data_IF_286717087222
#
_entry.id   IF_286717087222
#
_cell.length_a   1.000
_cell.length_b   1.000
_cell.length_c   1.000
_cell.angle_alpha   90.00
_cell.angle_beta   90.00
_cell.angle_gamma   90.00
#
_symmetry.space_group_name_H-M   'P 1'
#
loop_
_entity.id
_entity.type
_entity.pdbx_description
1 polymer ?
#
# COMPACT_ATOMS: atom_id res chain seq x y z
N UNK A 1 15.59 4.69 -13.37
CA UNK A 1 14.19 4.50 -12.94
C UNK A 1 13.38 5.85 -13.44
N UNK A 2 12.07 5.27 -13.91
CA UNK A 2 11.20 6.58 -14.59
C UNK A 2 10.46 7.09 -13.66
N UNK A 3 9.85 8.76 -14.43
CA UNK A 3 9.32 9.28 -13.29
C UNK A 3 7.76 9.44 -14.48
N UNK A 4 7.15 9.98 -13.80
CA UNK A 4 5.70 10.51 -14.38
C UNK A 4 5.02 11.65 -13.37
N UNK A 5 4.58 12.38 -14.65
CA UNK A 5 3.88 13.64 -14.58
C UNK A 5 3.01 14.22 -14.16
N UNK A 6 2.38 14.17 -12.89
CA UNK A 6 1.12 14.60 -12.30
C UNK A 6 0.54 16.04 -12.03
N UNK A 7 0.57 17.07 -13.34
CA UNK A 7 0.22 18.22 -13.27
C UNK A 7 1.05 18.95 -12.50
N UNK A 8 2.51 18.52 -12.74
CA UNK A 8 3.75 19.26 -12.11
C UNK A 8 4.33 18.49 -11.60
N UNK A 9 4.17 17.62 -10.50
CA UNK A 9 4.93 16.79 -9.85
C UNK A 9 4.96 15.44 -10.39
N UNK A 10 6.32 15.24 -10.02
CA UNK A 10 7.02 14.15 -10.28
C UNK A 10 7.29 13.09 -9.84
N UNK A 11 6.46 11.93 -9.44
CA UNK A 11 6.06 10.66 -8.93
C UNK A 11 7.52 9.53 -9.51
N UNK A 12 8.33 9.45 -8.67
CA UNK A 12 9.09 8.14 -9.41
C UNK A 12 8.52 6.94 -9.34
N UNK A 13 9.18 5.83 -9.76
CA UNK A 13 8.69 4.97 -9.54
C UNK A 13 9.27 3.55 -10.31
N UNK A 14 9.49 2.57 -9.94
CA UNK A 14 10.07 1.23 -10.23
C UNK A 14 9.26 0.14 -11.33
N UNK A 15 9.89 -0.15 -11.77
CA UNK A 15 8.72 -0.87 -12.96
C UNK A 15 9.51 -2.48 -13.13
N UNK A 16 9.14 -3.25 -12.97
CA UNK A 16 9.44 -4.85 -13.84
C UNK A 16 8.68 -5.40 -14.49
N UNK A 17 9.25 -5.64 -15.75
CA UNK A 17 8.10 -6.38 -16.56
C UNK A 17 8.84 -7.65 -17.24
N UNK A 18 7.87 -9.04 -16.92
CA UNK A 18 8.35 -9.93 -17.22
C UNK A 18 8.21 -10.35 -18.68
N UNK A 19 8.78 -11.49 -19.17
CA UNK A 19 9.20 -11.94 -20.37
C UNK A 19 7.80 -12.26 -21.06
N UNK A 20 7.01 -12.63 -20.21
CA UNK A 20 5.58 -12.96 -20.85
C UNK A 20 4.49 -12.46 -19.88
N UNK A 21 3.33 -12.23 -20.40
CA UNK A 21 1.89 -11.68 -20.15
C UNK A 21 1.71 -10.47 -20.66
N UNK A 22 0.60 -10.04 -20.13
CA UNK A 22 -0.23 -8.70 -20.90
C UNK A 22 0.31 -7.40 -20.43
N UNK A 23 0.71 -6.97 -21.57
CA UNK A 23 1.64 -5.54 -21.31
C UNK A 23 0.69 -4.31 -21.19
N UNK A 24 -0.51 -4.59 -20.92
CA UNK A 24 -1.67 -3.40 -20.94
C UNK A 24 -1.96 -3.75 -18.96
N UNK A 25 -1.54 -4.72 -18.37
CA UNK A 25 -2.13 -4.80 -16.90
C UNK A 25 -0.52 -5.12 -16.21
N UNK A 26 -0.73 -4.59 -15.38
CA UNK A 26 0.13 -4.55 -13.54
C UNK A 26 -0.81 -4.53 -12.72
N UNK A 27 0.38 -5.32 -11.14
CA UNK A 27 0.06 -5.38 -10.13
C UNK A 27 0.78 -3.79 -9.87
N UNK A 28 0.29 -3.09 -9.44
CA UNK A 28 0.70 -1.19 -8.81
C UNK A 28 0.55 -1.11 -6.88
N UNK A 29 1.72 -1.46 -6.79
CA UNK A 29 1.74 -1.03 -5.44
C UNK A 29 1.62 0.60 -4.83
N UNK A 30 0.61 0.71 -3.47
CA UNK A 30 0.00 2.47 -3.36
C UNK A 30 0.67 2.36 -1.62
N UNK A 31 1.49 2.79 -1.07
CA UNK A 31 2.12 2.89 -0.19
C UNK A 31 1.30 3.89 0.81
N UNK A 32 1.90 3.24 2.44
CA UNK A 32 1.41 4.00 3.55
C UNK A 32 1.78 4.95 3.77
N UNK A 33 1.43 5.51 4.65
CA UNK A 33 1.55 6.98 5.18
C UNK A 33 3.02 7.19 6.09
N UNK A 34 3.47 7.75 4.87
CA UNK A 34 4.95 8.17 5.41
C UNK A 34 6.35 7.34 5.36
N UNK A 35 5.71 6.10 4.67
CA UNK A 35 6.87 5.12 4.54
C UNK A 35 7.16 5.39 3.35
N UNK A 36 8.86 4.53 3.09
CA UNK A 36 9.13 4.22 1.95
C UNK A 36 8.59 2.92 0.97
N UNK A 37 9.03 3.17 0.01
CA UNK A 37 8.69 1.93 -1.22
C UNK A 37 9.18 0.73 -0.96
N UNK A 38 10.61 0.18 0.31
CA UNK A 38 10.77 -0.93 0.82
C UNK A 38 9.47 -1.76 1.86
N UNK A 39 8.82 -1.04 2.44
CA UNK A 39 7.96 -1.99 2.67
C UNK A 39 7.09 -3.13 1.93
N UNK A 40 7.34 -3.00 0.25
CA UNK A 40 6.56 -3.64 -0.40
C UNK A 40 7.61 -5.44 -1.00
N UNK A 41 8.74 -5.02 -0.40
CA UNK A 41 10.09 -5.63 -0.86
C UNK A 41 9.67 -7.07 -0.95
N UNK A 42 8.88 -7.50 -0.14
CA UNK A 42 8.70 -8.98 0.21
C UNK A 42 7.83 -9.30 -0.44
N UNK A 43 6.65 -8.70 -0.85
CA UNK A 43 5.37 -8.91 -2.13
C UNK A 43 5.75 -8.69 -3.36
N UNK A 44 7.13 -7.89 -3.56
CA UNK A 44 7.73 -7.68 -4.67
C UNK A 44 8.01 -8.83 -5.12
N UNK A 45 8.93 -9.30 -4.77
CA UNK A 45 9.88 -10.86 -4.93
C UNK A 45 8.52 -12.28 -5.22
N UNK A 46 7.52 -12.00 -4.70
CA UNK A 46 6.22 -13.02 -4.64
C UNK A 46 5.73 -12.55 -6.26
N UNK A 47 5.18 -11.74 -6.61
CA UNK A 47 4.64 -10.61 -7.81
C UNK A 47 5.62 -10.70 -8.70
N UNK A 48 6.55 -10.21 -8.59
CA UNK A 48 7.31 -10.11 -9.73
C UNK A 48 8.31 -11.02 -11.06
N UNK A 49 7.63 -12.22 -11.06
CA UNK A 49 7.72 -12.93 -12.12
C UNK A 49 6.71 -13.19 -13.13
N UNK A 50 5.88 -13.76 -12.63
CA UNK A 50 4.29 -13.84 -13.58
C UNK A 50 3.55 -12.59 -13.92
N UNK A 51 4.02 -11.43 -13.09
CA UNK A 51 3.14 -10.47 -13.38
C UNK A 51 4.28 -8.74 -13.86
N UNK A 52 3.81 -7.85 -14.21
CA UNK A 52 4.29 -6.59 -14.40
C UNK A 52 4.03 -5.64 -12.99
N UNK A 53 5.12 -5.79 -12.37
CA UNK A 53 5.40 -4.85 -10.81
C UNK A 53 5.89 -3.28 -11.04
N UNK A 54 4.71 -2.36 -11.11
CA UNK A 54 4.55 -1.08 -10.78
C UNK A 54 4.97 -0.72 -8.88
N UNK A 55 6.44 -0.14 -9.14
CA UNK A 55 6.21 0.57 -6.80
C UNK A 55 6.51 2.11 -6.99
N UNK A 56 5.36 2.89 -7.31
CA UNK A 56 5.72 4.30 -6.95
C UNK A 56 6.11 4.73 -5.79
N UNK A 57 6.53 5.45 -5.60
CA UNK A 57 7.42 6.11 -4.20
C UNK A 57 6.32 7.24 -4.48
N UNK A 58 5.25 7.34 -3.32
CA UNK A 58 4.34 7.96 -2.77
C UNK A 58 4.76 9.70 -2.94
N UNK A 59 4.02 10.48 -3.02
CA UNK A 59 4.54 11.88 -3.60
C UNK A 59 5.12 11.89 -2.15
N UNK A 60 6.56 12.74 -1.85
CA UNK A 60 7.21 12.79 -0.45
C UNK A 60 7.83 12.00 -0.30
N UNK A 61 7.62 11.00 -0.16
CA UNK A 61 8.83 10.14 -0.18
C UNK A 61 9.83 9.24 -1.12
N UNK A 62 10.51 9.00 -0.52
CA UNK A 62 12.01 8.65 -1.51
C UNK A 62 12.24 9.83 -2.34
N UNK A 63 11.93 9.61 -3.49
CA UNK A 63 13.00 10.74 -4.72
C UNK A 63 11.40 11.63 -5.18
N UNK A 64 10.35 10.94 -5.11
CA UNK A 64 9.14 11.23 -5.85
C UNK A 64 9.05 12.98 -5.08
N UNK A 65 8.56 13.95 -6.05
CA UNK A 65 8.59 15.46 -5.27
C UNK A 65 7.39 15.50 -4.21
N UNK A 66 8.15 16.84 -3.13
CA UNK A 66 7.06 16.63 -2.01
C UNK A 66 6.59 17.91 -2.31
N UNK A 67 5.79 18.59 -2.95
CA UNK A 67 5.06 19.83 -2.95
C UNK A 67 4.29 20.33 -1.23
N UNK A 68 4.26 21.34 -1.01
CA UNK A 68 3.76 21.77 0.26
C UNK A 68 2.20 20.86 0.42
N UNK A 69 1.97 20.98 1.97
CA UNK A 69 0.94 20.01 2.09
C UNK A 69 -0.41 20.97 2.32
N UNK A 70 -1.17 20.63 2.86
CA UNK A 70 -2.08 19.14 2.72
C UNK A 70 -2.38 18.67 1.54
N UNK A 71 -1.89 17.29 1.36
CA UNK A 71 -2.64 16.39 0.75
C UNK A 71 -4.07 15.64 0.68
N UNK A 72 -4.40 15.69 -0.54
CA UNK A 72 -5.61 14.61 -0.08
C UNK A 72 -5.46 13.17 -1.00
N UNK A 73 -6.62 12.02 -0.55
CA UNK A 73 -6.34 10.71 -1.27
C UNK A 73 -6.90 10.90 -2.53
N UNK A 74 -7.57 11.74 -3.02
CA UNK A 74 -7.61 12.16 -4.42
C UNK A 74 -6.25 12.57 -5.28
N UNK A 75 -5.64 13.57 -4.52
CA UNK A 75 -4.64 13.74 -5.06
C UNK A 75 -3.32 12.42 -5.27
N UNK A 76 -3.46 11.59 -4.34
CA UNK A 76 -2.56 10.49 -4.26
C UNK A 76 -3.07 9.30 -5.46
N UNK A 77 -4.33 9.15 -5.47
CA UNK A 77 -5.18 8.48 -6.25
C UNK A 77 -4.87 8.85 -8.10
N UNK A 78 -4.60 10.35 -7.78
CA UNK A 78 -4.26 10.84 -9.89
C UNK A 78 -2.70 10.53 -9.65
N UNK A 79 -1.45 10.53 -8.64
CA UNK A 79 -0.43 10.45 -8.97
C UNK A 79 -0.27 8.75 -9.57
N UNK A 80 -0.96 7.86 -8.91
CA UNK A 80 -1.18 6.80 -9.08
C UNK A 80 -1.27 6.54 -11.11
N UNK A 81 -2.67 7.32 -11.31
CA UNK A 81 -3.14 7.02 -12.64
C UNK A 81 -2.38 8.01 -13.52
N UNK A 82 -1.81 8.81 -13.14
CA UNK A 82 -0.14 9.27 -13.48
C UNK A 82 0.95 8.59 -14.16
N UNK A 83 1.07 7.38 -13.02
CA UNK A 83 2.22 6.51 -13.34
C UNK A 83 1.66 5.30 -14.21
N UNK A 84 0.57 4.74 -13.87
CA UNK A 84 -0.27 3.96 -14.88
C UNK A 84 -0.51 4.32 -16.30
N UNK A 85 -0.82 5.56 -16.47
CA UNK A 85 -1.17 6.28 -18.07
C UNK A 85 0.53 6.24 -19.03
N UNK A 86 1.62 6.63 -17.41
CA UNK A 86 2.50 6.90 -18.19
C UNK A 86 3.13 5.36 -19.07
N UNK A 87 2.77 4.09 -18.01
CA UNK A 87 3.24 2.56 -18.48
C UNK A 87 2.74 2.33 -19.61
N UNK A 88 1.24 2.96 -19.71
CA UNK A 88 0.24 2.42 -20.66
C UNK A 88 -1.16 1.14 -20.20
N UNK A 89 -0.69 0.84 -18.93
CA UNK A 89 -1.42 0.16 -18.00
C UNK A 89 -2.71 0.25 -18.03
N UNK A 90 -3.80 -0.32 -18.87
CA UNK A 90 -5.31 -0.21 -18.69
C UNK A 90 -6.19 -0.77 -17.65
N UNK A 91 -5.23 -1.76 -17.22
CA UNK A 91 -6.27 -3.45 -16.07
C UNK A 91 -5.39 -3.36 -14.72
N UNK A 92 -5.27 -2.01 -13.70
CA UNK A 92 -4.28 -2.16 -12.59
C UNK A 92 -4.87 -3.13 -11.70
N UNK A 93 -4.33 -4.29 -10.92
CA UNK A 93 -4.70 -4.44 -9.79
C UNK A 93 -3.64 -3.96 -8.79
N UNK A 94 -4.25 -3.15 -7.72
CA UNK A 94 -4.07 -2.37 -6.93
C UNK A 94 -3.56 -3.13 -5.35
N UNK A 95 -2.50 -3.31 -5.25
CA UNK A 95 -1.97 -3.02 -3.38
C UNK A 95 -1.90 -2.41 -2.36
N UNK A 96 -2.55 -2.05 -2.17
CA UNK A 96 -2.37 -0.56 -1.18
C UNK A 96 -2.31 -1.30 0.37
N UNK A 97 -1.12 -0.24 1.12
CA UNK A 97 -0.52 -0.57 2.70
C UNK A 97 -1.67 0.53 3.60
N UNK A 98 -2.45 1.00 4.51
CA UNK A 98 -3.56 1.72 4.86
C UNK A 98 -3.46 3.06 4.43
N UNK A 99 -2.64 3.72 3.86
CA UNK A 99 -3.09 5.16 3.54
C UNK A 99 -3.37 4.35 1.64
N UNK A 100 -2.43 3.53 1.69
CA UNK A 100 -2.10 3.23 0.28
C UNK A 100 -3.38 2.69 -0.30
N UNK A 101 -4.31 1.64 0.96
CA UNK A 101 -5.08 0.90 0.75
C UNK A 101 -6.43 2.28 0.67
N UNK A 102 -6.66 3.09 1.13
CA UNK A 102 -7.43 4.18 0.94
C UNK A 102 -7.27 5.22 -0.69
N UNK A 103 -6.30 5.10 -1.21
CA UNK A 103 -5.96 5.35 -1.80
C UNK A 103 -6.20 4.95 -3.43
N UNK A 104 -6.48 3.39 -2.85
CA UNK A 104 -6.69 2.45 -3.96
C UNK A 104 -8.33 2.29 -4.11
N UNK A 105 -8.88 2.13 -3.01
CA UNK A 105 -10.30 2.52 -3.05
C UNK A 105 -10.90 3.70 -3.75
N UNK A 106 -10.13 5.05 -3.60
CA UNK A 106 -10.90 6.06 -3.98
C UNK A 106 -10.33 6.16 -5.60
N UNK A 107 -9.39 5.39 -5.97
CA UNK A 107 -9.09 5.56 -7.46
C UNK A 107 -10.24 4.38 -8.18
N UNK A 108 -10.51 3.26 -7.09
CA UNK A 108 -11.48 2.21 -8.03
C UNK A 108 -13.00 3.19 -8.09
N UNK A 109 -13.51 4.02 -6.83
CA UNK A 109 -14.80 5.12 -6.99
C UNK A 109 -14.46 5.83 -8.45
N UNK A 110 -13.04 6.62 -9.10
CA UNK A 110 -13.12 7.33 -9.82
C UNK A 110 -12.54 6.90 -11.19
N UNK A 111 -12.13 5.65 -11.56
CA UNK A 111 -11.63 5.45 -12.75
C UNK A 111 -11.77 3.57 -13.02
N UNK A 112 -12.42 3.21 -13.93
CA UNK A 112 -12.37 2.10 -14.62
C UNK A 112 -11.07 1.24 -14.71
N UNK A 113 -9.76 1.59 -14.63
CA UNK A 113 -8.71 0.98 -14.51
C UNK A 113 -8.54 -0.18 -13.62
N UNK A 114 -9.03 0.38 -12.19
CA UNK A 114 -8.41 -1.05 -11.04
C UNK A 114 -9.69 -1.83 -11.11
N UNK A 115 -8.88 -2.88 -11.71
CA UNK A 115 -9.33 -4.47 -11.90
C UNK A 115 -9.72 -4.87 -11.10
N UNK A 116 -9.12 -5.32 -10.06
CA UNK A 116 -9.01 -5.87 -8.51
C UNK A 116 -8.33 -4.62 -7.43
N UNK A 117 -8.48 -4.94 -6.03
CA UNK A 117 -7.41 -4.30 -5.37
C UNK A 117 -7.27 -5.43 -3.98
N UNK A 118 -6.06 -5.23 -3.56
CA UNK A 118 -5.86 -5.83 -2.31
C UNK A 118 -5.65 -4.54 -1.58
N UNK A 119 -6.50 -4.70 -0.02
CA UNK A 119 -6.23 -3.31 0.88
C UNK A 119 -5.69 -4.41 1.99
N UNK A 120 -4.20 -3.53 2.37
CA UNK A 120 -4.10 -4.09 3.76
C UNK A 120 -3.94 -3.20 4.93
N UNK A 121 -4.24 -3.87 6.25
CA UNK A 121 -4.75 -2.80 7.27
C UNK A 121 -5.33 -1.48 6.83
N UNK A 122 -6.02 -1.19 6.07
CA UNK A 122 -6.94 0.06 6.10
C UNK A 122 -8.33 -0.14 6.50
N UNK A 123 -8.69 0.72 6.89
CA UNK A 123 -10.62 1.37 7.42
C UNK A 123 -11.14 1.86 6.04
N UNK A 124 -12.46 1.95 6.53
CA UNK A 124 -13.34 2.36 6.17
C UNK A 124 -13.32 3.82 5.91
N UNK A 125 -12.60 4.57 7.11
CA UNK A 125 -12.90 5.80 7.53
C UNK A 125 -11.27 5.92 8.06
N UNK A 126 -11.27 7.31 8.04
CA UNK A 126 -9.73 7.85 8.33
C UNK A 126 -9.93 7.64 10.16
N UNK A 127 -10.85 7.78 10.62
CA UNK A 127 -11.17 8.37 11.97
C UNK A 127 -11.00 6.48 12.51
N UNK A 128 -10.49 5.63 11.76
CA UNK A 128 -10.72 4.63 12.23
C UNK A 128 -9.02 4.08 12.13
N UNK A 129 -8.22 4.94 11.88
CA UNK A 129 -6.96 4.47 11.49
C UNK A 129 -6.28 5.85 12.60
N UNK A 130 -5.00 5.17 13.24
CA UNK A 130 -4.14 5.89 13.93
C UNK A 130 -2.93 6.19 13.42
N UNK A 131 -2.13 6.81 12.28
CA UNK A 131 -0.78 6.51 11.82
C UNK A 131 -0.10 7.44 12.51
N UNK A 132 -0.37 7.95 14.10
CA UNK A 132 0.78 8.41 14.82
C UNK A 132 1.71 7.60 15.27
N UNK A 133 1.42 6.02 15.05
CA UNK A 133 2.20 5.04 15.11
C UNK A 133 3.24 4.42 14.52
N UNK A 134 3.09 4.50 13.25
CA UNK A 134 3.84 4.41 11.63
C UNK A 134 4.89 4.84 11.31
N UNK A 135 5.27 5.94 11.26
CA UNK A 135 6.19 7.08 11.15
C UNK A 135 6.57 7.39 12.33
N UNK A 136 8.05 8.01 11.90
CA UNK A 136 9.27 8.10 12.91
C UNK A 136 10.40 9.09 12.24
N UNK A 137 10.57 9.87 12.63
CA UNK A 137 11.23 10.84 12.15
C UNK A 137 12.57 10.38 11.68
N UNK A 138 12.72 10.30 9.87
CA UNK A 138 14.15 9.46 10.00
C UNK A 138 15.20 10.23 10.35
N UNK A 139 15.15 11.33 10.54
CA UNK A 139 16.99 12.14 11.35
C UNK A 139 17.16 11.54 12.65
N UNK A 140 16.04 10.71 13.53
CA UNK A 140 16.32 10.67 14.37
C UNK A 140 16.09 8.59 14.02
N UNK A 141 17.52 8.26 14.34
CA UNK A 141 17.61 6.78 14.35
C UNK A 141 16.60 6.12 15.38
N UNK A 142 17.51 6.25 16.49
CA UNK A 142 16.50 6.07 17.71
C UNK A 142 14.65 5.72 17.92
N UNK A 143 14.85 6.65 17.26
CA UNK A 143 12.71 6.72 17.05
C UNK A 143 12.17 6.02 16.34
N UNK A 144 12.69 5.70 15.10
CA UNK A 144 12.89 4.61 14.29
C UNK A 144 12.74 3.62 14.44
N UNK A 145 13.72 3.12 15.25
CA UNK A 145 14.08 1.95 16.28
C UNK A 145 12.81 1.10 16.62
N UNK A 146 12.25 2.16 17.71
CA UNK A 146 11.14 2.33 18.52
C UNK A 146 9.85 2.26 17.96
N UNK A 147 9.25 2.98 17.46
CA UNK A 147 8.14 2.80 16.17
C UNK A 147 8.01 1.37 15.79
N UNK A 148 9.12 0.46 15.87
CA UNK A 148 8.96 -0.84 15.05
C UNK A 148 7.87 -1.90 16.22
N UNK A 149 8.43 -1.19 17.46
CA UNK A 149 7.80 -1.75 18.62
C UNK A 149 5.83 -1.94 18.38
N UNK A 150 5.38 -1.00 17.59
CA UNK A 150 4.25 -0.97 17.36
C UNK A 150 3.69 -1.53 16.10
N UNK A 151 4.82 -1.92 15.20
CA UNK A 151 4.59 -2.27 13.60
C UNK A 151 4.85 -3.84 13.49
N UNK A 152 5.46 -4.16 14.51
CA UNK A 152 6.29 -5.59 14.11
C UNK A 152 5.80 -6.24 15.66
N UNK A 153 5.24 -7.60 15.71
CA UNK A 153 5.70 -8.39 16.80
C UNK A 153 6.53 -8.66 17.74
N UNK A 154 6.96 -8.53 18.58
CA UNK A 154 8.02 -8.69 19.68
C UNK A 154 8.70 -10.10 19.21
N UNK A 155 7.81 -10.97 18.97
CA UNK A 155 8.18 -12.26 18.29
C UNK A 155 9.40 -12.24 16.87
N UNK A 156 8.32 -11.26 16.29
CA UNK A 156 9.24 -11.33 14.81
C UNK A 156 10.68 -10.36 14.82
N UNK A 157 10.52 -9.37 15.69
CA UNK A 157 11.81 -9.05 15.81
C UNK A 157 13.07 -9.32 16.60
N UNK A 158 12.61 -10.19 17.40
CA UNK A 158 13.64 -10.90 18.02
C UNK A 158 14.03 -12.53 17.42
N UNK A 159 13.34 -12.78 16.42
CA UNK A 159 13.68 -13.92 15.31
C UNK A 159 14.26 -13.14 14.14
N UNK A 160 13.76 -12.11 13.92
CA UNK A 160 14.83 -11.60 12.57
C UNK A 160 15.43 -10.07 12.82
N UNK A 161 16.29 -10.47 13.69
CA UNK A 161 16.68 -8.80 14.01
C UNK A 161 17.93 -8.58 12.46
N UNK A 162 18.18 -9.51 12.03
CA UNK A 162 18.47 -8.72 10.39
C UNK A 162 17.66 -8.10 9.46
N UNK A 163 16.63 -8.57 9.91
CA UNK A 163 15.26 -7.29 8.90
C UNK A 163 15.19 -6.88 9.25
N UNK A 164 14.82 -6.76 11.06
CA UNK A 164 14.47 -5.01 11.45
C UNK A 164 15.91 -4.08 11.65
N UNK A 165 16.93 -5.15 10.89
CA UNK A 165 18.70 -3.88 11.04
C UNK A 165 17.80 -3.08 9.45
N UNK A 166 17.52 -3.97 8.60
CA UNK A 166 17.41 -3.58 6.92
C UNK A 166 16.53 -3.00 6.90
N UNK A 167 15.21 -2.84 7.85
CA UNK A 167 14.21 -1.83 7.75
C UNK A 167 14.51 -1.08 8.93
N UNK A 168 15.35 -0.21 9.46
CA UNK A 168 15.72 0.45 9.96
C UNK A 168 17.00 1.54 9.18
N UNK A 169 17.77 0.96 8.44
CA UNK A 169 17.85 1.47 7.40
C UNK A 169 17.19 2.05 5.99
N UNK A 170 16.51 1.21 5.30
CA UNK A 170 15.39 1.60 4.36
C UNK A 170 14.87 2.81 5.12
N UNK A 171 14.24 2.68 6.61
CA UNK A 171 13.56 3.75 6.85
C UNK A 171 14.33 5.56 6.88
N UNK A 172 15.61 4.90 7.18
CA UNK A 172 16.39 6.08 7.37
C UNK A 172 16.87 6.87 5.73
N UNK A 173 16.26 6.19 4.99
CA UNK A 173 16.73 6.69 3.84
C UNK A 173 15.35 7.23 2.97
N UNK A 174 14.74 6.22 2.92
CA UNK A 174 13.56 6.42 2.05
C UNK A 174 12.33 6.92 2.71
N UNK A 175 12.01 6.79 3.99
CA UNK A 175 10.75 7.53 4.49
C UNK A 175 10.21 8.52 4.69
N UNK A 176 9.44 9.40 4.74
CA UNK A 176 8.92 10.90 4.97
C UNK A 176 9.35 11.48 5.38
N UNK A 177 9.73 12.90 5.43
CA UNK A 177 9.98 13.82 6.87
C UNK A 177 8.57 13.99 7.50
N UNK A 178 8.90 15.16 7.91
CA UNK A 178 7.93 15.74 9.24
C UNK A 178 6.50 16.17 8.42
N UNK A 179 7.33 17.47 7.56
CA UNK A 179 6.06 17.95 6.50
C UNK A 179 5.58 17.27 5.41
N UNK A 180 5.96 16.47 5.36
CA UNK A 180 5.15 15.17 4.20
C UNK A 180 4.27 14.04 4.64
N UNK A 181 4.90 13.75 6.18
CA UNK A 181 4.15 13.22 6.95
C UNK A 181 2.79 13.44 7.83
N UNK A 182 2.89 15.03 8.00
CA UNK A 182 1.85 15.50 8.21
C UNK A 182 0.84 15.92 6.94
N UNK A 183 1.15 16.11 5.72
CA UNK A 183 0.62 16.39 5.06
C UNK A 183 -0.11 14.94 4.39
N UNK A 184 0.03 13.59 4.73
CA UNK A 184 -0.50 12.56 4.66
C UNK A 184 -1.62 12.37 5.41
N UNK A 185 -0.93 12.66 6.70
CA UNK A 185 -2.15 12.12 7.90
C UNK A 185 -3.02 13.35 7.39
N UNK A 186 -3.02 14.35 6.81
CA UNK A 186 -4.17 14.82 6.76
C UNK A 186 -4.93 14.48 5.44
N UNK A 187 -4.67 13.84 4.46
CA UNK A 187 -4.83 12.58 3.81
C UNK A 187 -5.82 12.00 4.56
N UNK A 188 -5.36 11.35 5.27
CA UNK A 188 -6.13 10.04 6.32
C UNK A 188 -7.11 10.95 7.13
N UNK A 189 -7.43 12.07 7.38
CA UNK A 189 -8.06 12.64 8.58
C UNK A 189 -9.77 12.77 7.96
N UNK A 190 -9.20 13.37 6.41
CA UNK A 190 -10.17 13.62 5.13
C UNK A 190 -10.97 12.46 4.53
N UNK A 191 -10.11 11.04 4.87
CA UNK A 191 -10.70 10.15 4.00
C UNK A 191 -12.20 9.76 4.81
N UNK A 192 -13.04 9.49 4.05
CA UNK A 192 -14.34 8.52 4.53
C UNK A 192 -15.35 8.19 3.89
N UNK A 193 -15.30 6.76 3.47
CA UNK A 193 -16.40 6.16 2.45
C UNK A 193 -17.35 5.29 3.49
N UNK A 194 -17.43 5.56 4.71
CA UNK A 194 -18.44 4.39 5.26
C UNK A 194 -19.49 4.43 4.87
N UNK A 195 -20.43 5.53 4.17
CA UNK A 195 -21.88 5.70 3.73
C UNK A 195 -21.87 5.17 2.02
N UNK A 196 -20.51 5.07 1.45
CA UNK A 196 -20.10 4.73 0.22
C UNK A 196 -19.44 3.24 0.00
N UNK A 197 -19.52 2.52 0.63
CA UNK A 197 -18.60 0.80 0.32
C UNK A 197 -19.81 0.50 -0.64
N UNK A 198 -20.93 1.27 -0.89
CA UNK A 198 -21.55 0.12 -1.78
C UNK A 198 -21.32 0.36 -3.55
N UNK A 199 -20.86 1.38 -3.56
CA UNK A 199 -20.28 1.74 -4.53
C UNK A 199 -18.95 1.34 -5.26
N UNK A 200 -18.19 0.97 -4.71
CA UNK A 200 -17.24 0.21 -4.91
C UNK A 200 -17.41 -1.19 -5.22
N UNK A 201 -17.38 -1.56 -6.68
CA UNK A 201 -17.91 -2.48 -7.20
C UNK A 201 -16.81 -3.33 -7.74
N UNK A 202 -15.45 -3.09 -7.43
CA UNK A 202 -14.27 -3.90 -7.67
C UNK A 202 -14.34 -5.25 -6.95
N UNK A 203 -13.76 -6.09 -7.44
CA UNK A 203 -13.17 -6.71 -6.20
C UNK A 203 -11.97 -6.57 -5.52
N UNK A 204 -12.14 -7.04 -4.03
CA UNK A 204 -11.44 -6.12 -3.38
C UNK A 204 -11.02 -7.49 -1.81
N UNK A 205 -9.75 -7.80 -2.15
CA UNK A 205 -9.32 -8.53 -0.51
C UNK A 205 -8.94 -7.34 0.52
N UNK A 206 -9.25 -8.13 1.72
CA UNK A 206 -9.13 -7.00 2.79
C UNK A 206 -8.40 -7.76 3.77
N UNK A 207 -6.88 -7.57 3.54
CA UNK A 207 -6.13 -8.32 4.83
C UNK A 207 -5.60 -7.51 5.67
N UNK A 208 -5.10 -8.16 6.73
CA UNK A 208 -5.02 -7.54 8.29
C UNK A 208 -4.27 -8.42 8.99
N UNK A 209 -3.80 -7.69 9.99
CA UNK A 209 -3.21 -8.58 11.43
C UNK A 209 -3.70 -8.53 12.60
N UNK A 210 -4.76 -9.74 13.22
CA UNK A 210 -5.62 -9.47 14.00
C UNK A 210 -5.10 -9.03 15.21
N UNK A 211 -4.32 -8.38 15.44
CA UNK A 211 -2.94 -7.46 16.65
C UNK A 211 -2.64 -6.45 16.21
N UNK A 212 -3.08 -5.43 15.24
CA UNK A 212 -2.96 -4.34 14.55
C UNK A 212 -3.72 -3.36 15.48
N UNK A 213 -2.78 -2.43 15.68
CA UNK A 213 -2.94 -1.08 16.71
C UNK A 213 -3.36 0.52 16.07
N UNK A 214 -2.72 -0.30 15.09
CA UNK A 214 -2.72 1.17 13.83
C UNK A 214 -4.45 1.51 13.43
N UNK A 215 -4.58 0.25 12.89
CA UNK A 215 -6.04 0.09 12.05
C UNK A 215 -6.26 -1.44 12.50
N UNK A 216 -7.63 -1.03 13.23
CA UNK A 216 -8.19 -2.25 14.25
C UNK A 216 -8.31 -2.87 13.34
N UNK A 217 -8.72 -4.29 13.95
CA UNK A 217 -9.52 -5.50 13.23
C UNK A 217 -10.70 -4.95 13.02
N UNK A 218 -11.67 -4.33 14.06
CA UNK A 218 -12.70 -4.39 13.67
C UNK A 218 -12.78 -3.52 12.08
N UNK A 219 -12.45 -2.19 12.39
CA UNK A 219 -12.22 -1.36 11.08
C UNK A 219 -12.28 -2.31 9.71
N UNK A 220 -11.05 -3.12 9.71
CA UNK A 220 -10.95 -4.02 8.33
C UNK A 220 -12.42 -5.01 8.25
N UNK A 221 -12.77 -5.49 9.87
CA UNK A 221 -14.17 -6.26 9.37
C UNK A 221 -15.43 -5.58 8.41
N UNK A 222 -15.31 -4.10 9.38
CA UNK A 222 -16.12 -3.00 8.60
C UNK A 222 -15.83 -2.81 6.99
N UNK A 223 -14.62 -2.72 6.78
CA UNK A 223 -14.93 -2.85 5.45
C UNK A 223 -14.94 -3.59 4.77
N UNK A 224 -14.47 -4.77 4.75
CA UNK A 224 -14.99 -6.00 4.28
C UNK A 224 -16.65 -6.17 3.90
N UNK A 225 -16.85 -6.00 5.20
CA UNK A 225 -18.65 -6.13 5.26
C UNK A 225 -19.24 -5.40 4.32
N UNK A 226 -18.72 -4.08 4.24
CA UNK A 226 -19.30 -2.82 3.20
C UNK A 226 -19.21 -2.56 2.15
N UNK A 227 -18.33 -3.73 1.65
CA UNK A 227 -17.88 -3.79 0.48
C UNK A 227 -18.96 -5.00 -0.22
N UNK A 228 -19.58 -4.45 -1.88
CA UNK A 228 -19.97 -5.81 -2.55
C UNK A 228 -19.59 -6.94 -2.67
N UNK A 229 -18.11 -6.78 -2.72
CA UNK A 229 -17.17 -7.65 -3.06
C UNK A 229 -16.07 -7.81 -2.48
N UNK A 230 -16.08 -7.92 -1.29
CA UNK A 230 -15.09 -8.06 0.05
C UNK A 230 -14.90 -9.01 0.10
N UNK A 231 -13.74 -9.54 0.28
CA UNK A 231 -12.85 -10.79 0.86
C UNK A 231 -12.19 -10.40 2.10
N UNK A 232 -12.41 -11.29 3.17
CA UNK A 232 -11.48 -10.54 4.36
C UNK A 232 -10.30 -12.10 4.49
N UNK A 233 -9.12 -11.12 4.99
CA UNK A 233 -8.28 -12.48 5.23
C UNK A 233 -7.35 -12.10 6.18
N UNK A 234 -7.62 -12.87 7.22
CA UNK A 234 -6.83 -12.18 8.92
C UNK A 234 -5.61 -13.36 8.85
N UNK A 235 -4.66 -12.43 9.33
CA UNK A 235 -3.37 -13.09 9.93
C UNK A 235 -3.28 -12.95 11.26
N UNK A 236 -3.88 -14.40 11.89
CA UNK A 236 -3.73 -14.28 13.59
C UNK A 236 -2.53 -13.38 14.55
N UNK A 237 -2.68 -12.82 15.54
CA UNK A 237 -0.99 -12.16 16.02
C UNK A 237 -0.39 -11.22 15.18
N UNK A 238 -0.42 -11.36 13.58
CA UNK A 238 0.22 -9.68 13.47
C UNK A 238 -0.20 -8.60 13.74
N UNK A 239 0.78 -7.88 13.20
CA UNK A 239 0.89 -6.35 13.77
C UNK A 239 0.64 -5.82 12.52
N UNK A 240 0.75 -4.44 12.35
CA UNK A 240 0.45 -3.47 11.07
C UNK A 240 1.11 -3.86 9.90
N UNK A 241 2.36 -4.05 10.10
CA UNK A 241 3.52 -4.54 8.86
C UNK A 241 3.18 -6.40 8.87
N UNK A 242 2.21 -6.47 8.43
CA UNK A 242 1.84 -7.38 8.54
C UNK A 242 2.18 -8.58 6.62
N UNK A 243 2.47 -7.76 6.29
CA UNK A 243 3.20 -8.20 4.68
C UNK A 243 4.39 -8.43 5.01
N UNK A 244 5.24 -7.52 6.11
CA UNK A 244 6.63 -8.13 6.50
C UNK A 244 6.78 -9.41 7.74
N UNK A 245 5.70 -9.24 8.56
CA UNK A 245 6.33 -10.34 9.60
C UNK A 245 5.57 -11.50 9.45
N UNK A 246 4.28 -11.38 8.36
CA UNK A 246 3.50 -12.81 8.08
C UNK A 246 3.56 -13.11 6.35
N UNK A 247 5.28 -12.67 5.87
CA UNK A 247 5.12 -12.38 4.32
C UNK A 247 4.47 -13.49 3.58
N UNK A 248 4.85 -14.52 3.83
CA UNK A 248 4.15 -15.95 3.14
C UNK A 248 2.96 -16.11 3.22
N UNK A 249 1.69 -16.00 4.49
CA UNK A 249 0.76 -15.45 4.53
C UNK A 249 -0.06 -14.85 3.86
N UNK A 250 0.85 -13.75 3.52
CA UNK A 250 0.14 -12.44 2.69
C UNK A 250 0.27 -12.44 0.93
N UNK A 251 1.58 -12.89 0.55
CA UNK A 251 1.67 -13.64 -0.57
C UNK A 251 1.10 -14.57 -1.07
N UNK A 252 0.79 -15.61 -0.26
CA UNK A 252 -0.07 -16.52 -1.17
C UNK A 252 -1.53 -16.44 -0.93
N UNK A 253 -1.76 -15.37 -0.02
CA UNK A 253 -3.65 -14.88 -0.65
C UNK A 253 -3.54 -14.22 -1.59
N UNK A 254 -2.40 -12.64 -1.59
CA UNK A 254 -2.20 -12.19 -2.79
C UNK A 254 -2.02 -13.13 -3.93
N UNK A 255 -0.90 -13.98 -4.44
CA UNK A 255 -0.79 -14.80 -5.43
C UNK A 255 -2.59 -15.50 -5.59
N UNK A 256 -2.96 -16.50 -4.90
CA UNK A 256 -4.27 -16.46 -5.19
C UNK A 256 -5.26 -15.68 -5.54
N UNK A 257 -5.29 -14.43 -5.26
CA UNK A 257 -6.00 -13.42 -5.57
C UNK A 257 -6.17 -12.94 -6.93
N UNK A 258 -4.37 -12.99 -7.17
CA UNK A 258 -4.39 -12.73 -8.60
C UNK A 258 -4.79 -13.49 -9.72
N UNK A 259 -4.35 -15.21 -9.07
CA UNK A 259 -4.63 -15.70 -10.20
C UNK A 259 -6.20 -16.02 -10.23
N UNK A 260 -6.97 -15.32 -9.37
CA UNK A 260 -8.51 -15.05 -9.86
C UNK A 260 -8.81 -13.57 -10.45
N UNK A 261 -8.35 -13.03 -10.84
CA UNK A 261 -8.55 -11.85 -11.04
C UNK A 261 -7.79 -11.02 -12.13
N UNK A 262 -6.50 -11.74 -12.24
CA UNK A 262 -5.71 -11.14 -13.39
C UNK A 262 -5.46 -11.66 -14.49
N UNK A 263 -4.98 -11.36 -15.51
CA UNK A 263 -4.90 -12.40 -16.50
C UNK A 263 -4.10 -13.79 -16.89
N UNK A 264 -3.87 -15.06 -16.80
CA UNK A 264 -3.14 -15.93 -16.91
C UNK A 264 -1.96 -15.93 -17.88
N UNK A 265 -0.70 -15.43 -17.19
CA UNK A 265 0.29 -14.96 -17.93
C UNK A 265 1.07 -16.16 -18.58
N UNK A 266 0.39 -17.25 -18.85
CA UNK A 266 0.58 -18.07 -19.58
C UNK A 266 -0.45 -18.44 -20.01
N UNK A 267 -1.79 -18.31 -20.51
CA UNK A 267 -2.05 -18.48 -21.00
C UNK A 267 -2.15 -18.29 -22.51
N UNK A 268 -2.01 -19.87 -23.59
CA UNK A 268 -1.85 -19.25 -25.16
C UNK A 268 -3.00 -18.39 -25.80
#
# INVERSE_FOLDING_TARGET
>A
MPYANNAGVSIRYAVDVPNVGDPDEAVVFCGXVGLGAWQFGWQHAALAGPHTVITPETRGVGRSDAPAGPYTVAELASDVDAVCITEGIRNAHLVGYGLGGMVALTYALTSSRPASLAVIGTPASGNDYDPAGVWADPSTPDAVVESLSGLLSGSFREHHPDAVSQIVEWRLDEDADRGTFEAHRAAVAQFDLSDRLYECTTPTLVAHGTADTVCPKSATETLAEGLPRGELHAVQGAYHLVGVEASAAINDALVGWLAEHAADPFAE
#
